data_IF_654136531503
#
_entry.id   IF_654136531503
#
_cell.length_a   1.000
_cell.length_b   1.000
_cell.length_c   1.000
_cell.angle_alpha   90.00
_cell.angle_beta   90.00
_cell.angle_gamma   90.00
#
_symmetry.space_group_name_H-M   'P 1'
#
loop_
_entity.id
_entity.type
_entity.pdbx_description
1 polymer ?
#
# COMPACT_ATOMS: atom_id res chain seq x y z
N UNK A 1 -92.17 10.30 52.42
CA UNK A 1 -92.19 11.12 52.38
C UNK A 1 -91.23 11.55 51.30
N UNK A 2 -91.37 11.10 50.11
CA UNK A 2 -90.33 11.21 49.22
C UNK A 2 -90.13 12.35 48.53
N UNK A 3 -90.89 13.12 48.65
CA UNK A 3 -90.56 14.79 48.46
C UNK A 3 -89.91 15.49 48.55
N UNK A 4 -89.36 15.41 49.72
CA UNK A 4 -88.18 16.38 50.75
C UNK A 4 -86.53 15.94 50.14
N UNK A 5 -86.50 14.75 49.64
CA UNK A 5 -85.44 14.03 49.64
C UNK A 5 -84.36 14.83 48.10
N UNK A 6 -85.36 14.52 47.03
CA UNK A 6 -84.79 14.98 45.70
C UNK A 6 -84.24 16.34 45.32
N UNK A 7 -85.11 17.61 46.66
CA UNK A 7 -84.90 18.79 46.98
C UNK A 7 -83.64 19.50 47.03
N UNK A 8 -83.35 18.12 48.47
CA UNK A 8 -82.18 18.87 48.62
C UNK A 8 -80.91 18.60 48.04
N UNK A 9 -80.94 17.38 47.19
CA UNK A 9 -80.10 16.91 46.28
C UNK A 9 -80.13 18.54 45.06
N UNK A 10 -80.84 18.90 44.77
CA UNK A 10 -81.05 20.06 43.96
C UNK A 10 -80.45 20.97 44.54
N UNK A 11 -80.51 20.99 45.72
CA UNK A 11 -80.17 22.29 46.47
C UNK A 11 -78.10 22.35 46.65
N UNK A 12 -78.13 21.01 47.06
CA UNK A 12 -76.62 20.44 47.12
C UNK A 12 -75.69 20.82 46.03
N UNK A 13 -76.46 19.93 44.94
CA UNK A 13 -76.08 20.33 43.57
C UNK A 13 -75.64 21.80 43.07
N UNK A 14 -76.92 22.84 43.48
CA UNK A 14 -76.58 23.53 43.02
C UNK A 14 -75.14 24.22 44.23
N UNK A 15 -75.33 24.52 45.34
CA UNK A 15 -74.25 24.86 46.31
C UNK A 15 -72.99 24.55 45.87
N UNK A 16 -72.85 22.87 45.33
CA UNK A 16 -71.81 22.54 44.78
C UNK A 16 -71.08 23.49 43.57
N UNK A 17 -72.06 23.56 42.46
CA UNK A 17 -71.67 24.92 41.46
C UNK A 17 -71.12 25.78 41.75
N UNK A 18 -71.73 26.40 43.09
CA UNK A 18 -71.26 27.35 43.18
C UNK A 18 -69.97 27.44 43.49
N UNK A 19 -70.17 26.25 44.20
CA UNK A 19 -67.89 26.45 44.69
C UNK A 19 -67.37 25.45 43.66
N UNK A 20 -67.70 24.91 42.62
CA UNK A 20 -67.03 24.96 41.51
C UNK A 20 -66.75 23.16 41.65
N UNK A 21 -67.67 22.35 42.24
CA UNK A 21 -67.08 21.15 42.37
C UNK A 21 -68.14 20.50 41.09
N UNK A 22 -67.97 20.65 40.10
CA UNK A 22 -68.83 20.56 38.70
C UNK A 22 -68.83 19.41 38.39
N UNK A 23 -67.94 18.24 38.74
CA UNK A 23 -68.20 16.84 38.05
C UNK A 23 -69.12 16.04 40.05
N UNK A 24 -69.12 16.52 41.03
CA UNK A 24 -70.25 16.48 42.34
C UNK A 24 -71.40 16.87 42.07
N UNK A 25 -71.82 18.26 41.23
CA UNK A 25 -72.68 18.82 41.26
C UNK A 25 -73.57 18.38 40.06
N UNK A 26 -72.33 17.65 39.25
CA UNK A 26 -73.48 17.02 37.87
C UNK A 26 -73.81 15.87 37.99
N UNK A 27 -72.75 15.12 38.83
CA UNK A 27 -73.87 13.86 39.35
C UNK A 27 -75.02 14.05 40.11
N UNK A 28 -75.22 14.67 41.40
CA UNK A 28 -75.91 14.55 42.36
C UNK A 28 -77.56 15.35 41.24
N UNK A 29 -77.14 15.95 40.42
CA UNK A 29 -78.44 16.61 39.47
C UNK A 29 -78.81 15.52 38.97
N UNK A 30 -77.88 14.72 38.95
CA UNK A 30 -78.59 13.49 37.88
C UNK A 30 -79.04 12.56 38.53
N UNK A 31 -78.53 12.23 39.60
CA UNK A 31 -79.68 11.18 40.83
C UNK A 31 -80.90 11.58 41.53
N UNK A 32 -81.00 13.33 41.30
CA UNK A 32 -82.28 13.98 41.51
C UNK A 32 -82.97 13.95 40.73
N UNK A 33 -82.45 13.91 39.27
CA UNK A 33 -83.47 14.05 38.55
C UNK A 33 -83.87 12.04 38.25
N UNK A 34 -83.06 11.24 38.29
CA UNK A 34 -83.38 9.93 38.58
C UNK A 34 -84.33 9.46 39.17
N UNK A 35 -84.29 9.51 40.48
CA UNK A 35 -85.44 9.64 41.86
C UNK A 35 -86.45 9.83 41.53
N UNK A 36 -86.73 11.55 41.02
CA UNK A 36 -87.61 12.23 40.93
C UNK A 36 -88.83 11.50 39.69
N UNK A 37 -88.01 11.24 38.60
CA UNK A 37 -88.52 10.47 37.54
C UNK A 37 -89.59 8.81 37.70
N UNK A 38 -88.15 8.05 38.87
CA UNK A 38 -88.95 6.92 39.21
C UNK A 38 -90.24 7.19 40.47
N UNK A 39 -89.83 8.41 41.04
CA UNK A 39 -91.05 8.80 41.73
C UNK A 39 -92.31 8.65 41.14
N UNK A 40 -92.49 9.27 39.96
CA UNK A 40 -93.57 9.81 39.03
C UNK A 40 -94.03 11.40 39.82
N UNK A 41 -93.05 12.38 40.11
CA UNK A 41 -93.53 13.11 40.53
C UNK A 41 -93.25 13.82 40.25
N UNK A 42 -94.16 15.64 40.21
CA UNK A 42 -93.85 16.44 38.85
C UNK A 42 -92.56 17.31 39.60
N UNK A 43 -91.72 17.31 38.50
CA UNK A 43 -90.68 17.83 38.93
C UNK A 43 -90.67 19.66 38.45
N UNK A 44 -90.01 20.54 39.31
CA UNK A 44 -90.52 22.04 38.77
C UNK A 44 -89.84 22.45 37.75
N UNK A 45 -91.02 22.63 36.77
CA UNK A 45 -90.55 23.15 34.98
C UNK A 45 -89.34 23.90 35.04
N UNK A 46 -89.50 25.30 35.55
CA UNK A 46 -88.42 26.19 35.98
C UNK A 46 -86.90 25.84 36.39
N UNK A 47 -86.64 24.91 36.63
CA UNK A 47 -85.41 24.41 37.92
C UNK A 47 -84.88 23.62 36.68
N UNK A 48 -85.13 22.73 35.93
CA UNK A 48 -85.19 21.89 34.81
C UNK A 48 -84.46 22.85 33.74
N UNK A 49 -85.38 23.88 32.92
CA UNK A 49 -85.13 24.58 32.75
C UNK A 49 -83.62 25.45 32.15
N UNK A 50 -83.59 25.55 33.87
CA UNK A 50 -82.60 26.65 33.95
C UNK A 50 -81.31 25.86 34.16
N UNK A 51 -81.42 25.65 35.38
CA UNK A 51 -79.92 25.05 36.54
C UNK A 51 -79.37 23.59 35.32
N UNK A 52 -80.24 22.83 35.27
CA UNK A 52 -79.67 21.72 34.46
C UNK A 52 -78.76 21.68 33.34
N UNK A 53 -79.00 22.73 32.48
CA UNK A 53 -78.50 22.84 31.24
C UNK A 53 -77.15 23.82 31.67
N UNK A 54 -77.36 24.35 32.85
CA UNK A 54 -76.03 24.89 33.17
C UNK A 54 -74.57 24.41 34.14
N UNK A 55 -75.25 23.12 34.91
CA UNK A 55 -74.28 22.25 35.30
C UNK A 55 -73.59 21.42 34.14
N UNK A 56 -74.62 21.11 33.42
CA UNK A 56 -74.42 19.94 31.79
C UNK A 56 -73.14 20.72 31.36
N UNK A 57 -73.32 21.93 30.51
CA UNK A 57 -72.76 23.05 29.67
C UNK A 57 -71.56 22.82 30.47
N UNK A 58 -71.21 23.54 32.11
CA UNK A 58 -70.16 23.53 32.98
C UNK A 58 -69.15 21.74 32.79
N UNK A 59 -69.72 20.83 32.99
CA UNK A 59 -69.30 19.28 33.08
C UNK A 59 -69.13 19.27 31.84
N UNK A 60 -69.44 19.33 30.68
CA UNK A 60 -69.17 19.31 29.24
C UNK A 60 -67.93 19.50 28.89
N UNK A 61 -68.02 21.45 29.11
CA UNK A 61 -66.84 22.13 29.03
C UNK A 61 -65.57 21.26 30.15
N UNK A 62 -65.39 21.08 30.91
CA UNK A 62 -64.34 20.81 31.82
C UNK A 62 -63.82 19.25 31.11
N UNK A 63 -64.72 18.35 30.64
CA UNK A 63 -64.48 17.11 30.18
C UNK A 63 -63.82 17.88 28.51
N UNK A 64 -64.55 18.25 28.09
CA UNK A 64 -63.78 18.87 26.88
C UNK A 64 -62.34 19.29 26.80
N UNK A 65 -62.12 19.86 28.00
CA UNK A 65 -60.58 20.58 27.95
C UNK A 65 -59.84 19.47 27.91
N UNK A 66 -60.02 18.90 29.34
CA UNK A 66 -59.58 17.34 29.30
C UNK A 66 -59.06 16.32 28.18
N UNK A 67 -59.90 16.59 27.28
CA UNK A 67 -60.06 15.34 26.53
C UNK A 67 -58.42 16.28 25.35
N UNK A 68 -59.24 17.48 25.36
CA UNK A 68 -58.59 18.14 24.30
C UNK A 68 -56.70 18.18 25.05
N UNK A 69 -56.36 18.36 26.47
CA UNK A 69 -55.06 18.14 26.84
C UNK A 69 -54.33 16.68 26.61
N UNK A 70 -55.63 16.05 26.85
CA UNK A 70 -54.95 13.83 26.18
C UNK A 70 -54.79 14.28 24.90
N UNK A 71 -55.59 14.70 24.37
CA UNK A 71 -54.91 14.55 22.45
C UNK A 71 -53.73 15.41 22.32
N UNK A 72 -53.77 16.71 23.13
CA UNK A 72 -52.41 16.86 22.98
C UNK A 72 -51.02 16.23 23.38
N UNK A 73 -50.94 15.77 24.29
CA UNK A 73 -50.33 15.13 25.18
C UNK A 73 -50.20 13.49 23.98
N UNK A 74 -51.37 12.96 23.55
CA UNK A 74 -51.12 12.05 23.04
C UNK A 74 -49.60 12.04 21.58
N UNK A 75 -50.94 13.50 21.01
CA UNK A 75 -49.59 13.80 20.00
C UNK A 75 -48.40 14.13 20.18
N UNK A 76 -47.73 14.64 21.07
CA UNK A 76 -46.63 15.04 21.61
C UNK A 76 -46.14 13.36 21.79
N UNK A 77 -46.34 12.88 22.29
CA UNK A 77 -45.90 11.41 23.25
C UNK A 77 -45.41 10.65 21.09
N UNK A 78 -46.35 10.84 20.20
CA UNK A 78 -46.37 10.64 19.21
C UNK A 78 -45.16 10.52 18.17
N UNK A 79 -45.09 12.54 18.09
CA UNK A 79 -44.30 12.68 17.58
C UNK A 79 -42.77 12.69 18.36
N UNK A 80 -42.46 12.65 19.58
CA UNK A 80 -41.57 12.44 20.68
C UNK A 80 -40.67 11.19 19.92
N UNK A 81 -41.76 9.96 19.76
CA UNK A 81 -41.38 8.56 19.80
C UNK A 81 -41.08 8.41 18.07
N UNK A 82 -41.49 9.08 17.46
CA UNK A 82 -41.42 9.13 15.45
C UNK A 82 -39.64 9.45 15.53
N UNK A 83 -39.49 10.98 16.50
CA UNK A 83 -38.16 11.78 16.20
C UNK A 83 -37.25 10.87 16.94
N UNK A 84 -37.36 9.76 18.03
CA UNK A 84 -36.63 8.75 18.54
C UNK A 84 -36.37 7.95 17.41
N UNK A 85 -36.94 7.40 16.70
CA UNK A 85 -36.89 6.27 15.44
C UNK A 85 -36.28 6.76 14.74
N UNK A 86 -36.18 7.99 14.03
CA UNK A 86 -35.62 9.17 13.07
C UNK A 86 -34.04 8.45 13.42
N UNK A 87 -33.53 9.27 14.99
CA UNK A 87 -32.46 9.51 15.76
C UNK A 87 -31.74 8.00 15.01
N UNK A 88 -32.36 6.93 15.51
CA UNK A 88 -32.11 5.69 15.61
C UNK A 88 -31.44 5.27 13.72
N UNK A 89 -32.67 5.01 13.65
CA UNK A 89 -32.42 5.17 11.91
C UNK A 89 -31.07 5.64 10.85
N UNK A 90 -31.02 7.39 11.75
CA UNK A 90 -30.02 8.18 11.03
C UNK A 90 -28.45 7.09 11.61
N UNK A 91 -28.58 7.64 13.31
CA UNK A 91 -27.29 6.65 13.80
C UNK A 91 -26.87 5.37 13.13
N UNK A 92 -27.78 4.32 12.76
CA UNK A 92 -27.25 3.47 12.26
C UNK A 92 -26.41 3.35 11.07
N UNK A 93 -27.34 4.60 10.29
CA UNK A 93 -26.86 4.71 8.95
C UNK A 93 -25.69 5.18 9.06
N UNK A 94 -25.32 6.30 9.89
CA UNK A 94 -23.73 6.90 9.81
C UNK A 94 -22.54 5.94 10.28
N UNK A 95 -22.91 4.89 11.09
CA UNK A 95 -22.40 3.84 11.61
C UNK A 95 -21.71 3.03 10.79
N UNK A 96 -22.80 2.86 9.79
CA UNK A 96 -21.94 1.68 8.34
C UNK A 96 -21.96 2.60 7.16
N UNK A 97 -21.42 4.12 7.35
CA UNK A 97 -20.87 4.42 6.23
C UNK A 97 -18.92 4.96 7.51
N UNK A 98 -19.32 5.49 8.48
CA UNK A 98 -17.62 4.95 9.23
C UNK A 98 -16.98 3.63 9.25
N UNK A 99 -17.53 2.43 9.21
CA UNK A 99 -17.24 1.30 9.45
C UNK A 99 -16.45 1.26 7.58
N UNK A 100 -17.05 1.57 6.55
CA UNK A 100 -17.11 1.35 5.19
C UNK A 100 -15.68 2.75 5.19
N UNK A 101 -15.99 3.57 5.82
CA UNK A 101 -14.24 4.45 5.56
C UNK A 101 -13.11 3.98 6.52
N UNK A 102 -13.25 3.49 7.07
CA UNK A 102 -12.46 2.70 8.28
C UNK A 102 -11.39 1.25 7.48
N UNK A 103 -12.29 1.19 6.96
CA UNK A 103 -11.39 -0.85 6.11
C UNK A 103 -11.14 0.22 4.92
N UNK A 104 -11.93 1.01 4.28
CA UNK A 104 -10.96 1.59 3.22
C UNK A 104 -9.75 2.44 3.12
N UNK A 105 -9.49 2.98 4.56
CA UNK A 105 -8.57 3.70 4.49
C UNK A 105 -7.23 2.86 5.52
N UNK A 106 -7.68 1.29 5.79
CA UNK A 106 -6.79 0.43 6.37
C UNK A 106 -6.20 -0.44 5.37
N UNK A 107 -6.81 -0.86 4.71
CA UNK A 107 -6.67 -1.52 2.90
C UNK A 107 -5.67 -0.25 2.38
N UNK A 108 -5.93 1.09 2.27
CA UNK A 108 -5.08 2.50 1.65
C UNK A 108 -3.79 2.17 2.26
N UNK A 109 -3.87 2.38 3.75
CA UNK A 109 -2.37 2.14 4.63
C UNK A 109 -1.57 0.65 4.58
N UNK A 110 -2.16 -0.23 4.00
CA UNK A 110 -1.65 -1.49 3.85
C UNK A 110 -1.00 -1.36 2.55
N UNK A 111 -1.51 -0.79 1.31
CA UNK A 111 -1.34 -0.56 0.12
C UNK A 111 0.62 0.68 0.05
N UNK A 112 -0.22 1.58 1.16
CA UNK A 112 0.96 2.43 1.16
C UNK A 112 2.46 1.93 1.78
N UNK A 113 1.93 1.49 2.56
CA UNK A 113 3.29 0.53 3.16
C UNK A 113 3.95 -0.81 2.69
N UNK A 114 3.22 -1.04 1.44
CA UNK A 114 4.04 -1.64 0.85
C UNK A 114 4.54 -1.47 -0.62
N UNK A 115 3.79 0.01 -0.86
CA UNK A 115 4.57 0.29 -1.84
C UNK A 115 6.18 1.03 -1.23
N UNK A 116 5.64 2.06 -0.03
CA UNK A 116 6.99 2.18 0.56
C UNK A 116 8.40 1.46 0.79
N UNK A 117 7.95 0.06 1.06
CA UNK A 117 8.75 -1.01 1.46
C UNK A 117 9.21 -1.23 -0.02
N UNK A 118 8.59 -1.16 -0.75
CA UNK A 118 9.09 -1.42 -2.46
C UNK A 118 10.04 -0.36 -2.97
N UNK A 119 9.66 1.13 -2.34
CA UNK A 119 10.57 2.12 -3.19
C UNK A 119 12.15 2.13 -1.83
N UNK A 120 11.92 1.83 -0.83
CA UNK A 120 12.86 1.54 0.17
C UNK A 120 13.78 -0.21 -0.07
N UNK A 121 13.55 -0.57 -0.94
CA UNK A 121 14.10 -1.57 -1.53
C UNK A 121 14.27 -1.91 -2.65
N UNK A 122 14.17 -0.54 -3.69
CA UNK A 122 14.27 -0.13 -5.59
C UNK A 122 15.41 0.96 -4.87
N UNK A 123 15.48 2.04 -3.76
CA UNK A 123 16.66 2.81 -3.36
C UNK A 123 17.57 1.71 -2.93
N UNK A 124 17.41 1.48 -2.01
CA UNK A 124 19.27 0.70 -1.53
C UNK A 124 19.56 -0.06 -3.15
N UNK A 125 18.70 -0.77 -3.80
CA UNK A 125 19.28 -1.13 -4.85
C UNK A 125 20.27 -0.01 -5.59
N UNK A 126 19.36 0.60 -5.63
CA UNK A 126 20.10 2.09 -7.12
C UNK A 126 21.35 2.68 -6.30
N UNK A 127 21.33 2.83 -4.95
CA UNK A 127 22.67 3.15 -3.81
C UNK A 127 23.98 2.16 -3.85
N UNK A 128 23.51 1.46 -3.98
CA UNK A 128 24.59 -0.14 -4.25
C UNK A 128 25.51 -0.17 -5.81
N UNK A 129 23.92 -0.24 -6.65
CA UNK A 129 24.62 0.33 -7.83
C UNK A 129 25.36 1.35 -8.27
N UNK A 130 24.88 2.85 -7.46
CA UNK A 130 25.37 3.84 -7.85
C UNK A 130 27.25 3.36 -6.89
N UNK A 131 27.59 2.88 -6.14
CA UNK A 131 28.73 2.75 -5.36
C UNK A 131 29.63 1.46 -5.72
N UNK A 132 28.82 1.01 -6.67
CA UNK A 132 29.69 -0.06 -7.99
C UNK A 132 30.18 0.52 -8.40
N UNK A 133 29.40 1.38 -9.38
CA UNK A 133 29.72 2.27 -10.88
C UNK A 133 31.12 3.48 -10.15
N UNK A 134 30.88 4.01 -9.28
CA UNK A 134 31.56 5.31 -8.11
C UNK A 134 33.40 4.24 -8.24
N UNK A 135 33.30 3.49 -7.63
CA UNK A 135 34.55 2.33 -7.51
C UNK A 135 34.89 2.02 -8.67
N UNK A 136 34.36 1.54 -9.86
CA UNK A 136 34.76 1.10 -11.09
C UNK A 136 35.17 2.55 -11.85
N UNK A 137 34.59 3.82 -11.97
CA UNK A 137 35.38 5.41 -12.10
C UNK A 137 36.55 5.23 -12.08
N UNK A 138 36.66 4.98 -10.20
CA UNK A 138 37.80 5.43 -9.68
C UNK A 138 38.86 4.51 -10.45
N UNK A 139 38.63 3.11 -10.04
CA UNK A 139 39.59 2.29 -10.97
C UNK A 139 39.83 2.77 -12.49
N UNK A 140 38.62 3.05 -13.39
CA UNK A 140 39.42 3.58 -14.54
C UNK A 140 40.19 4.51 -14.69
N UNK A 141 39.75 5.34 -13.64
CA UNK A 141 40.77 6.85 -13.76
C UNK A 141 42.56 5.87 -13.26
N UNK A 142 42.41 5.32 -12.33
CA UNK A 142 43.99 4.90 -11.91
C UNK A 142 44.72 3.62 -13.05
N UNK A 143 43.39 3.00 -13.83
CA UNK A 143 44.21 2.46 -15.28
C UNK A 143 44.13 2.98 -16.18
N UNK A 144 43.92 4.25 -16.04
CA UNK A 144 44.64 5.27 -16.92
C UNK A 144 45.48 6.17 -16.68
N UNK A 145 45.74 6.57 -15.80
CA UNK A 145 47.09 6.63 -14.57
C UNK A 145 48.25 5.29 -14.95
N UNK A 146 48.03 4.60 -14.80
CA UNK A 146 49.21 3.58 -14.73
C UNK A 146 49.47 3.62 -16.12
N UNK A 147 48.54 3.37 -17.41
CA UNK A 147 49.04 3.58 -18.53
C UNK A 147 49.83 4.74 -19.09
N UNK A 148 49.40 5.29 -18.59
CA UNK A 148 50.10 7.01 -18.97
C UNK A 148 51.30 6.94 -18.48
N UNK A 149 51.64 6.32 -16.87
CA UNK A 149 52.65 6.36 -16.47
C UNK A 149 53.53 5.11 -17.40
N UNK A 150 53.29 3.93 -18.20
CA UNK A 150 53.69 3.24 -18.74
C UNK A 150 54.77 3.66 -20.19
N UNK A 151 53.44 4.26 -20.67
CA UNK A 151 53.95 5.15 -21.75
C UNK A 151 54.98 6.53 -21.57
N UNK A 152 54.70 7.00 -20.20
CA UNK A 152 56.42 7.73 -20.09
C UNK A 152 57.60 7.47 -19.62
N UNK A 153 57.35 6.06 -18.97
CA UNK A 153 58.33 4.88 -18.70
C UNK A 153 59.27 4.55 -20.00
N UNK A 154 57.96 4.33 -20.99
CA UNK A 154 58.83 3.84 -22.71
C UNK A 154 59.52 4.48 -23.28
N UNK A 155 59.06 5.67 -23.66
CA UNK A 155 59.27 6.88 -24.05
C UNK A 155 60.51 7.33 -23.73
N UNK A 156 60.61 7.33 -22.29
CA UNK A 156 62.17 7.61 -21.55
C UNK A 156 63.34 6.75 -21.43
N UNK A 157 62.89 5.61 -21.76
CA UNK A 157 63.27 4.25 -21.95
C UNK A 157 63.91 4.55 -23.61
N UNK A 158 63.01 4.45 -24.26
CA UNK A 158 63.80 4.63 -25.68
C UNK A 158 64.47 6.30 -26.21
N UNK A 159 64.15 7.09 -25.45
CA UNK A 159 65.26 8.54 -24.94
C UNK A 159 66.55 7.95 -24.65
N UNK A 160 66.79 7.27 -23.68
CA UNK A 160 67.90 7.23 -22.99
C UNK A 160 68.97 6.22 -23.49
N UNK A 161 68.22 5.09 -24.71
CA UNK A 161 68.83 4.43 -25.28
C UNK A 161 69.41 5.20 -26.73
N UNK A 162 68.72 5.69 -27.09
CA UNK A 162 69.00 6.85 -28.05
C UNK A 162 69.89 7.56 -27.82
N UNK A 163 70.35 7.93 -27.02
CA UNK A 163 71.43 8.59 -26.36
C UNK A 163 72.84 7.93 -26.35
N UNK A 164 72.69 6.35 -25.54
CA UNK A 164 73.82 5.87 -25.15
C UNK A 164 74.03 4.82 -26.59
N UNK A 165 73.43 4.24 -27.46
CA UNK A 165 73.32 3.74 -28.18
C UNK A 165 73.02 3.88 -29.67
N UNK A 166 72.21 4.81 -30.28
CA UNK A 166 71.74 5.28 -31.21
C UNK A 166 71.10 4.59 -31.71
N UNK A 167 70.75 4.66 -32.81
CA UNK A 167 69.55 4.98 -33.82
C UNK A 167 69.41 2.76 -33.96
N UNK A 168 70.40 2.09 -33.80
CA UNK A 168 70.59 0.60 -33.72
C UNK A 168 70.39 0.03 -32.29
N UNK A 169 70.69 0.37 -31.44
CA UNK A 169 70.23 0.47 -30.14
C UNK A 169 68.62 0.34 -30.25
N UNK A 170 68.06 1.28 -30.25
CA UNK A 170 66.21 1.69 -30.35
C UNK A 170 65.57 0.58 -31.51
N UNK A 171 66.46 0.72 -32.52
CA UNK A 171 65.38 -0.96 -33.70
C UNK A 171 65.65 -2.35 -32.97
N UNK A 172 66.59 -2.07 -31.45
CA UNK A 172 66.74 -3.70 -31.08
C UNK A 172 65.54 -3.91 -30.18
N UNK A 173 65.41 -2.61 -29.59
CA UNK A 173 64.35 -3.09 -28.41
C UNK A 173 63.22 -2.70 -28.72
N UNK A 174 62.75 -1.80 -30.29
CA UNK A 174 61.38 -1.79 -30.94
C UNK A 174 61.20 -3.52 -31.61
N UNK A 175 62.03 -3.80 -31.89
CA UNK A 175 61.86 -5.42 -32.58
C UNK A 175 62.18 -6.23 -31.33
N UNK A 176 61.62 -6.36 -29.99
CA UNK A 176 61.56 -7.29 -29.24
C UNK A 176 60.51 -7.60 -28.52
N UNK A 177 59.87 -8.92 -29.11
CA UNK A 177 58.79 -9.04 -28.82
C UNK A 177 58.19 -9.44 -27.68
N UNK A 178 59.58 -9.22 -26.38
CA UNK A 178 59.17 -9.66 -24.86
C UNK A 178 58.49 -8.97 -24.24
N UNK A 179 58.76 -7.57 -24.36
CA UNK A 179 57.77 -6.47 -23.84
C UNK A 179 55.99 -6.59 -24.35
N UNK A 180 55.37 -7.04 -25.52
CA UNK A 180 54.59 -7.04 -25.40
C UNK A 180 53.60 -8.45 -24.97
N UNK A 181 54.25 -9.43 -24.78
CA UNK A 181 53.73 -10.60 -24.03
C UNK A 181 53.62 -10.15 -22.54
N UNK A 182 54.83 -9.75 -21.56
CA UNK A 182 54.95 -9.18 -20.30
C UNK A 182 53.39 -7.68 -20.63
N UNK A 183 53.31 -6.94 -21.01
CA UNK A 183 51.94 -5.96 -21.71
C UNK A 183 51.14 -6.79 -21.31
N UNK A 184 50.74 -8.10 -22.23
CA UNK A 184 49.22 -8.42 -22.20
C UNK A 184 49.50 -9.53 -21.25
N UNK A 185 49.95 -10.12 -20.69
CA UNK A 185 50.26 -10.62 -19.33
C UNK A 185 49.15 -9.55 -18.16
N UNK A 186 49.99 -8.87 -18.19
CA UNK A 186 49.61 -7.56 -17.09
C UNK A 186 47.97 -7.20 -17.32
N UNK A 187 48.20 -6.82 -19.00
CA UNK A 187 46.45 -6.59 -19.15
C UNK A 187 45.29 -7.51 -18.67
N UNK A 188 45.82 -8.58 -19.16
CA UNK A 188 44.78 -9.97 -18.92
C UNK A 188 44.79 -9.89 -17.37
N UNK A 189 45.87 -9.84 -16.23
CA UNK A 189 45.60 -9.90 -14.37
C UNK A 189 44.85 -8.54 -14.32
N UNK A 190 45.15 -7.60 -14.88
CA UNK A 190 44.27 -6.07 -14.45
C UNK A 190 42.59 -6.79 -15.03
N UNK A 191 42.34 -7.11 -16.20
CA UNK A 191 40.73 -7.47 -16.62
C UNK A 191 40.75 -8.88 -15.59
N UNK A 192 41.76 -9.97 -15.51
CA UNK A 192 40.38 -10.89 -14.65
C UNK A 192 40.21 -10.59 -12.92
N UNK A 193 40.99 -9.65 -12.50
CA UNK A 193 40.93 -8.99 -11.23
C UNK A 193 40.41 -7.94 -11.03
N UNK A 194 39.99 -7.02 -12.50
CA UNK A 194 38.44 -6.01 -12.36
C UNK A 194 37.36 -6.94 -12.51
N UNK A 195 37.35 -7.83 -13.40
CA UNK A 195 36.17 -8.55 -13.73
C UNK A 195 35.63 -9.35 -12.47
N UNK A 196 36.60 -9.88 -11.82
CA UNK A 196 36.28 -10.79 -10.47
C UNK A 196 35.95 -10.05 -9.27
N UNK A 197 36.15 -8.77 -9.39
CA UNK A 197 35.81 -7.82 -8.28
C UNK A 197 34.24 -7.61 -8.78
N UNK A 198 34.01 -7.34 -9.48
CA UNK A 198 32.65 -6.86 -10.03
C UNK A 198 31.81 -8.28 -10.23
N UNK A 199 32.30 -9.06 -10.69
CA UNK A 199 31.55 -10.58 -10.46
C UNK A 199 31.97 -11.61 -9.66
N UNK A 200 32.15 -11.74 -8.14
CA UNK A 200 32.85 -12.53 -7.42
C UNK A 200 32.68 -13.72 -7.52
N UNK A 201 31.56 -14.61 -8.17
CA UNK A 201 30.64 -15.62 -8.26
C UNK A 201 30.36 -16.02 -9.36
N UNK A 202 31.35 -15.37 -10.75
CA UNK A 202 31.04 -15.53 -11.73
C UNK A 202 31.35 -17.06 -12.34
N UNK A 203 32.78 -17.73 -11.76
CA UNK A 203 33.20 -19.01 -12.11
C UNK A 203 32.34 -19.94 -12.10
N UNK A 204 32.01 -19.73 -10.13
CA UNK A 204 31.16 -21.06 -9.90
C UNK A 204 29.66 -20.75 -10.41
N UNK A 205 28.83 -19.77 -10.82
CA UNK A 205 27.47 -19.91 -11.53
C UNK A 205 27.89 -20.21 -13.06
N UNK A 206 28.92 -19.78 -13.63
CA UNK A 206 29.03 -20.26 -15.33
C UNK A 206 29.56 -21.68 -14.86
N UNK A 207 29.90 -22.29 -14.28
CA UNK A 207 30.60 -23.86 -13.98
C UNK A 207 29.34 -24.72 -13.69
N UNK A 208 28.16 -24.20 -13.19
CA UNK A 208 26.79 -24.70 -12.80
C UNK A 208 26.08 -24.54 -14.05
N UNK A 209 26.64 -23.88 -15.68
CA UNK A 209 25.62 -23.92 -16.51
C UNK A 209 26.09 -25.67 -17.51
N UNK A 210 27.76 -25.96 -17.06
CA UNK A 210 27.93 -26.76 -17.87
C UNK A 210 27.78 -28.44 -17.13
N UNK A 211 28.38 -29.31 -17.94
CA UNK A 211 28.20 -30.61 -17.52
C UNK A 211 29.60 -30.72 -16.26
N UNK A 212 28.99 -31.81 -15.50
CA UNK A 212 30.17 -31.98 -13.90
C UNK A 212 31.84 -32.53 -14.36
N UNK A 213 31.67 -33.31 -15.85
CA UNK A 213 32.77 -33.44 -16.47
C UNK A 213 33.74 -33.01 -17.20
N UNK A 214 33.04 -31.51 -18.05
CA UNK A 214 33.42 -29.97 -18.46
C UNK A 214 33.84 -29.00 -17.77
N UNK A 215 33.35 -28.80 -16.48
CA UNK A 215 33.52 -27.79 -15.55
C UNK A 215 35.08 -27.16 -15.41
N UNK A 216 35.09 -26.08 -15.89
CA UNK A 216 36.55 -24.97 -16.00
C UNK A 216 37.38 -24.48 -14.40
N UNK A 217 37.86 -25.38 -13.92
CA UNK A 217 38.65 -25.07 -12.81
C UNK A 217 39.60 -24.25 -13.36
N UNK A 218 39.90 -22.88 -12.34
CA UNK A 218 40.93 -21.85 -12.66
C UNK A 218 42.06 -22.49 -11.78
N UNK A 219 43.44 -22.35 -12.37
CA UNK A 219 44.49 -23.33 -11.75
C UNK A 219 44.86 -22.40 -10.79
N UNK A 220 44.68 -21.43 -10.38
CA UNK A 220 44.62 -20.63 -8.69
C UNK A 220 43.78 -19.49 -8.23
N UNK A 221 42.44 -19.90 -8.83
CA UNK A 221 41.29 -18.80 -8.06
C UNK A 221 41.30 -17.66 -8.43
N UNK A 222 41.85 -17.17 -8.61
CA UNK A 222 42.48 -15.41 -8.76
C UNK A 222 42.43 -15.13 -10.48
N UNK A 223 42.51 -15.99 -11.43
CA UNK A 223 42.85 -16.08 -12.76
C UNK A 223 42.03 -16.40 -13.47
N UNK A 224 41.30 -15.74 -14.61
CA UNK A 224 40.60 -16.66 -16.18
C UNK A 224 41.42 -16.96 -16.84
N UNK A 225 41.20 -18.32 -17.22
CA UNK A 225 41.84 -18.84 -18.54
C UNK A 225 41.27 -18.21 -19.62
N UNK A 226 41.85 -18.90 -21.04
CA UNK A 226 41.25 -17.94 -22.01
C UNK A 226 39.75 -18.19 -22.45
N UNK A 227 39.32 -19.28 -22.00
CA UNK A 227 37.92 -19.44 -22.00
C UNK A 227 36.69 -18.78 -21.28
N UNK A 228 37.18 -18.76 -20.09
CA UNK A 228 36.43 -17.80 -18.84
C UNK A 228 36.62 -16.38 -19.59
N UNK A 229 38.23 -15.46 -20.11
CA UNK A 229 37.73 -14.86 -20.88
C UNK A 229 36.83 -14.22 -21.70
N UNK A 230 36.71 -15.15 -22.75
CA UNK A 230 35.53 -15.52 -23.61
C UNK A 230 34.28 -15.02 -23.09
N UNK A 231 33.82 -15.80 -22.30
CA UNK A 231 32.59 -16.18 -21.47
C UNK A 231 32.03 -14.76 -20.66
N UNK A 232 33.37 -13.99 -19.47
CA UNK A 232 33.39 -12.77 -19.06
C UNK A 232 33.00 -12.00 -20.22
N UNK A 233 33.39 -11.43 -21.26
CA UNK A 233 33.16 -10.70 -22.75
C UNK A 233 32.01 -10.22 -22.83
N UNK A 234 31.46 -11.94 -23.14
CA UNK A 234 30.07 -11.93 -23.24
C UNK A 234 29.17 -11.80 -22.45
N UNK A 235 29.57 -11.61 -21.55
CA UNK A 235 28.91 -11.38 -20.27
C UNK A 235 28.85 -9.69 -19.33
N UNK A 236 29.71 -8.88 -20.04
CA UNK A 236 29.97 -7.75 -20.31
C UNK A 236 29.28 -6.83 -21.40
N UNK A 237 28.34 -8.18 -22.26
CA UNK A 237 27.81 -7.70 -23.30
C UNK A 237 28.20 -7.83 -24.83
N UNK A 238 30.20 -7.91 -24.59
CA UNK A 238 30.83 -8.05 -25.87
C UNK A 238 30.87 -9.53 -26.46
N UNK A 239 29.22 -9.41 -27.63
CA UNK A 239 29.27 -10.89 -27.92
C UNK A 239 29.44 -11.25 -29.39
N UNK A 240 29.73 -10.30 -30.29
CA UNK A 240 31.05 -10.02 -31.50
C UNK A 240 32.13 -11.13 -31.07
N UNK A 241 32.36 -11.80 -32.07
CA UNK A 241 33.71 -12.85 -31.94
C UNK A 241 35.08 -11.29 -32.61
N UNK A 242 34.74 -10.75 -33.45
CA UNK A 242 35.93 -9.69 -33.88
C UNK A 242 36.26 -9.34 -32.91
N UNK A 243 35.18 -8.78 -32.17
CA UNK A 243 35.82 -7.74 -30.83
C UNK A 243 36.68 -8.28 -29.49
N UNK A 244 36.18 -9.54 -29.52
CA UNK A 244 36.62 -10.16 -28.76
C UNK A 244 37.94 -11.13 -28.89
N UNK A 245 37.81 -11.44 -30.31
CA UNK A 245 39.08 -11.60 -30.63
C UNK A 245 40.43 -10.76 -30.83
N UNK A 246 39.70 -9.28 -31.18
CA UNK A 246 40.93 -7.70 -30.87
C UNK A 246 40.91 -7.48 -29.53
N UNK A 247 40.37 -8.33 -28.15
CA UNK A 247 40.33 -7.68 -27.34
C UNK A 247 41.53 -8.56 -26.61
N UNK A 248 41.42 -9.88 -27.02
CA UNK A 248 41.85 -10.96 -26.30
C UNK A 248 43.40 -11.57 -27.39
N UNK A 249 44.17 -10.29 -28.42
CA UNK A 249 44.87 -10.63 -29.24
C UNK A 249 44.62 -11.94 -30.11
N UNK A 250 43.64 -13.00 -30.32
CA UNK A 250 43.48 -13.98 -30.57
C UNK A 250 42.85 -13.85 -32.08
N UNK A 251 43.22 -15.08 -33.19
CA UNK A 251 42.29 -15.05 -34.39
C UNK A 251 40.93 -14.75 -33.76
N UNK A 252 40.10 -14.67 -35.03
CA UNK A 252 38.46 -14.86 -34.86
C UNK A 252 38.48 -16.35 -34.82
N UNK A 253 38.86 -17.31 -35.56
CA UNK A 253 38.64 -18.32 -35.62
C UNK A 253 38.82 -19.14 -34.17
N UNK A 254 39.87 -18.61 -33.55
CA UNK A 254 40.38 -19.37 -32.29
C UNK A 254 39.22 -19.11 -31.06
N UNK A 255 38.67 -17.81 -31.42
CA UNK A 255 37.06 -17.16 -30.28
C UNK A 255 36.05 -17.88 -31.01
N UNK A 256 35.93 -18.18 -32.01
CA UNK A 256 34.77 -19.31 -32.49
C UNK A 256 35.17 -20.89 -31.95
N UNK A 257 36.19 -21.19 -32.30
CA UNK A 257 36.60 -22.69 -31.81
C UNK A 257 36.36 -22.68 -30.36
N UNK A 258 36.29 -21.50 -29.33
CA UNK A 258 36.27 -21.88 -27.91
C UNK A 258 35.11 -21.31 -27.73
N UNK A 259 33.95 -21.12 -28.06
CA UNK A 259 32.58 -20.75 -28.33
C UNK A 259 31.84 -21.99 -28.15
N UNK A 260 32.06 -22.53 -29.68
CA UNK A 260 31.37 -23.66 -29.87
C UNK A 260 31.66 -25.02 -29.13
N UNK A 261 33.21 -24.95 -28.53
CA UNK A 261 33.66 -26.20 -27.83
C UNK A 261 32.88 -25.76 -26.50
N UNK A 262 32.76 -24.80 -25.61
CA UNK A 262 31.86 -24.35 -24.33
C UNK A 262 30.86 -24.91 -24.72
N UNK A 263 30.04 -23.93 -26.21
CA UNK A 263 28.35 -24.33 -25.81
C UNK A 263 27.97 -26.05 -25.93
N UNK A 264 29.44 -26.57 -26.42
CA UNK A 264 28.78 -28.30 -26.73
C UNK A 264 28.81 -28.72 -25.29
N UNK A 265 29.19 -28.60 -24.66
CA UNK A 265 29.42 -28.95 -22.67
C UNK A 265 28.42 -28.28 -21.70
N UNK A 266 27.18 -27.47 -22.54
CA UNK A 266 26.05 -26.43 -21.63
C UNK A 266 25.27 -27.68 -21.12
N UNK A 267 24.75 -28.11 -20.05
CA UNK A 267 23.55 -28.86 -19.39
C UNK A 267 22.58 -28.46 -20.42
N UNK A 268 21.90 -27.49 -20.75
CA UNK A 268 21.03 -26.60 -21.13
C UNK A 268 21.07 -26.27 -22.65
N UNK A 269 19.75 -26.08 -23.51
CA UNK A 269 19.64 -25.62 -24.38
C UNK A 269 21.36 -25.15 -25.28
N UNK A 270 22.05 -25.05 -25.93
CA UNK A 270 22.90 -24.74 -26.76
C UNK A 270 22.86 -23.24 -27.32
N UNK A 271 21.59 -23.20 -27.82
CA UNK A 271 20.97 -21.96 -28.29
C UNK A 271 21.07 -20.73 -27.24
N UNK A 272 20.30 -20.90 -26.39
CA UNK A 272 20.59 -20.17 -25.03
C UNK A 272 21.22 -20.27 -23.86
N UNK A 273 22.53 -21.23 -24.06
CA UNK A 273 23.10 -20.92 -23.45
C UNK A 273 24.42 -19.30 -23.10
N UNK A 274 24.38 -18.94 -24.26
CA UNK A 274 25.22 -17.57 -24.06
C UNK A 274 24.85 -16.36 -23.17
N UNK A 275 23.29 -16.57 -23.79
CA UNK A 275 21.91 -15.95 -23.18
C UNK A 275 22.37 -16.00 -21.43
N UNK A 276 22.30 -17.25 -21.25
CA UNK A 276 22.45 -17.69 -19.17
C UNK A 276 23.45 -17.26 -18.98
N UNK A 277 24.17 -17.35 -20.04
CA UNK A 277 25.91 -16.54 -19.48
C UNK A 277 26.07 -15.07 -19.04
N UNK A 278 25.30 -14.42 -19.73
CA UNK A 278 24.73 -12.86 -19.52
C UNK A 278 24.44 -12.55 -18.66
N UNK A 279 23.26 -13.55 -17.78
CA UNK A 279 22.60 -13.65 -16.50
C UNK A 279 23.56 -14.01 -14.92
N UNK A 280 24.81 -14.41 -15.76
CA UNK A 280 25.32 -14.96 -14.36
C UNK A 280 26.27 -14.20 -13.46
N UNK A 281 26.00 -14.15 -12.65
CA UNK A 281 26.72 -12.85 -11.62
C UNK A 281 25.73 -11.73 -11.54
N UNK A 282 24.19 -12.05 -11.61
CA UNK A 282 23.48 -11.01 -10.85
C UNK A 282 23.01 -10.87 -9.44
N UNK A 283 23.35 -9.75 -8.83
CA UNK A 283 22.65 -9.74 -7.68
C UNK A 283 21.33 -10.05 -7.23
#
# INVERSE_FOLDING_TARGET
>A
MPSKEYRALQTLALILYEEGDINRAYNYINVSINDALEANTRMNIPFISTVIPVISQAYQKEMKEKDRLQIKLIWFISVLLLALVAAIIIVYAQKKKVTIAERNQHLTNIQLAELNNKLLNINAKLVESNSIKETYIVRYMDLCSEYINHVDKYRSGLNKIAKEEGATGVMKLLKSPADLEDELKEFYANFDATFLHLFPNFVEQFNSLLEEDKRIIPKQGKQLNTALRIFALIRLGITDSVKIAEFLRYSVNTIYNYRVKIRNSAINSRDDFEKQVMMVGQF
#
